data_IF_874693002648
#
_entry.id   IF_874693002648
#
_cell.length_a   1.000
_cell.length_b   1.000
_cell.length_c   1.000
_cell.angle_alpha   90.00
_cell.angle_beta   90.00
_cell.angle_gamma   90.00
#
_symmetry.space_group_name_H-M   'P 1'
#
loop_
_entity.id
_entity.type
_entity.pdbx_description
1 polymer ?
#
# COMPACT_ATOMS: atom_id res chain seq x y z
N UNK A 1 -4.78 7.28 10.02
CA UNK A 1 -3.39 6.96 10.45
C UNK A 1 -3.34 5.60 10.78
N UNK A 2 -4.84 4.79 11.63
CA UNK A 2 -5.35 3.63 11.95
C UNK A 2 -4.90 2.64 10.57
N UNK A 3 -5.34 2.96 9.53
CA UNK A 3 -5.60 1.98 8.58
C UNK A 3 -4.55 1.29 7.57
N UNK A 4 -3.30 2.22 7.46
CA UNK A 4 -2.21 2.23 6.85
C UNK A 4 -1.14 0.97 8.18
N UNK A 5 -1.74 1.22 9.01
CA UNK A 5 -0.35 0.43 10.63
C UNK A 5 -1.22 -0.96 10.52
N UNK A 6 -2.74 -0.83 10.00
CA UNK A 6 -3.12 -2.73 10.14
C UNK A 6 -2.54 -3.51 8.82
N UNK A 7 -2.82 -2.43 7.57
CA UNK A 7 -2.50 -2.53 6.68
C UNK A 7 -1.09 -3.12 6.50
N UNK A 8 0.62 -2.26 6.96
CA UNK A 8 1.46 -2.88 6.86
C UNK A 8 1.83 -4.03 8.16
N UNK A 9 0.78 -4.25 9.18
CA UNK A 9 0.69 -5.37 9.91
C UNK A 9 0.14 -6.66 9.32
N UNK A 10 -0.75 -6.30 8.72
CA UNK A 10 -1.27 -7.43 7.66
C UNK A 10 -0.30 -8.10 6.60
N UNK A 11 0.31 -7.05 5.97
CA UNK A 11 1.53 -7.33 4.98
C UNK A 11 2.58 -8.17 5.02
N UNK A 12 3.14 -7.36 6.84
CA UNK A 12 4.56 -8.44 7.31
C UNK A 12 3.94 -9.69 7.66
N UNK A 13 2.75 -9.88 8.29
CA UNK A 13 1.98 -11.29 8.64
C UNK A 13 2.15 -12.14 7.29
N UNK A 14 1.20 -11.80 5.92
CA UNK A 14 1.25 -12.36 5.26
C UNK A 14 2.36 -13.18 4.86
N UNK A 15 3.98 -11.96 4.78
CA UNK A 15 4.82 -12.08 3.89
C UNK A 15 5.42 -13.38 5.05
N UNK A 16 5.66 -13.19 6.38
CA UNK A 16 5.89 -14.05 7.54
C UNK A 16 5.25 -15.61 7.40
N UNK A 17 4.07 -15.69 6.93
CA UNK A 17 3.72 -17.40 6.87
C UNK A 17 3.46 -17.40 5.39
N UNK A 18 4.53 -16.82 4.33
CA UNK A 18 4.41 -16.90 3.12
C UNK A 18 3.04 -17.34 2.06
N UNK A 19 2.37 -16.37 2.35
CA UNK A 19 0.60 -16.63 1.76
C UNK A 19 0.43 -14.85 1.38
N UNK A 20 -0.12 -14.85 0.43
CA UNK A 20 -0.85 -13.73 -0.19
C UNK A 20 -1.61 -12.90 1.33
N UNK A 21 -1.91 -11.47 0.76
CA UNK A 21 -1.93 -10.62 1.95
C UNK A 21 -3.82 -10.87 1.71
N UNK A 22 -4.26 -10.59 0.32
CA UNK A 22 -5.95 -11.37 -0.15
C UNK A 22 -6.29 -12.74 0.66
N UNK A 23 -5.94 -13.46 1.17
CA UNK A 23 -5.69 -14.40 1.21
C UNK A 23 -6.67 -14.55 2.67
N UNK A 24 -6.70 -13.28 3.60
CA UNK A 24 -7.21 -13.52 4.97
C UNK A 24 -8.76 -12.59 4.57
N UNK A 25 -9.04 -12.11 3.37
CA UNK A 25 -10.26 -11.07 3.29
C UNK A 25 -11.20 -12.28 2.45
N UNK A 26 -12.49 -11.94 2.80
CA UNK A 26 -13.39 -13.16 2.29
C UNK A 26 -13.85 -12.12 1.40
N UNK A 27 -15.12 -13.17 0.22
CA UNK A 27 -16.05 -11.96 -0.53
C UNK A 27 -15.12 -10.92 -1.66
N UNK A 28 -14.01 -10.88 -1.98
CA UNK A 28 -13.41 -10.01 -2.73
C UNK A 28 -13.43 -10.13 -4.09
N UNK A 29 -13.29 -9.49 -4.94
CA UNK A 29 -13.33 -9.96 -6.20
C UNK A 29 -12.21 -10.23 -6.77
N UNK A 30 -11.83 -10.95 -7.83
CA UNK A 30 -10.19 -11.54 -8.52
C UNK A 30 -9.26 -10.04 -8.40
N UNK A 31 -10.05 -9.14 -9.18
CA UNK A 31 -9.25 -7.71 -9.27
C UNK A 31 -8.91 -7.29 -8.13
N UNK A 32 -9.98 -7.14 -7.04
CA UNK A 32 -9.60 -6.32 -5.70
C UNK A 32 -8.47 -7.23 -5.02
N UNK A 33 -8.55 -8.88 -5.00
CA UNK A 33 -7.47 -9.42 -4.53
C UNK A 33 -5.83 -9.04 -4.75
N UNK A 34 -6.29 -9.40 -6.34
CA UNK A 34 -4.58 -8.77 -6.97
C UNK A 34 -4.20 -7.38 -6.82
N UNK A 35 -5.35 -6.60 -6.51
CA UNK A 35 -4.87 -5.05 -6.70
C UNK A 35 -4.44 -5.15 -4.83
N UNK A 36 -5.22 -5.47 -4.27
CA UNK A 36 -4.54 -5.67 -2.63
C UNK A 36 -2.80 -6.43 -2.57
N UNK A 37 -2.55 -7.09 -3.20
CA UNK A 37 -1.83 -7.97 -3.09
C UNK A 37 -0.66 -7.46 -3.96
N UNK A 38 -0.53 -6.89 -4.83
CA UNK A 38 0.22 -5.35 -5.48
C UNK A 38 0.34 -4.71 -4.57
N UNK A 39 -0.27 -3.50 -4.01
CA UNK A 39 -0.22 -2.73 -2.65
C UNK A 39 0.59 -3.32 -1.93
N UNK A 40 -0.21 -4.41 -1.29
CA UNK A 40 0.82 -5.00 -0.27
C UNK A 40 2.65 -5.11 -0.49
N UNK A 41 2.58 -5.82 -2.01
CA UNK A 41 4.04 -5.93 -2.29
C UNK A 41 4.63 -4.75 -2.39
N UNK A 42 4.29 -3.67 -2.85
CA UNK A 42 4.90 -2.69 -2.93
C UNK A 42 5.44 -2.12 -1.62
N UNK A 43 4.35 -2.07 -0.15
CA UNK A 43 4.76 -1.05 0.84
C UNK A 43 6.01 -2.37 1.35
N UNK A 44 5.73 -3.55 1.04
CA UNK A 44 6.96 -4.22 1.81
C UNK A 44 7.99 -4.05 1.16
N UNK A 45 8.01 -3.63 -0.47
CA UNK A 45 9.63 -3.34 -1.25
C UNK A 45 10.05 -1.79 -0.80
N UNK A 46 9.00 -1.16 0.13
CA UNK A 46 9.68 0.05 0.68
C UNK A 46 10.20 0.22 2.20
N UNK A 47 9.35 -0.67 2.85
CA UNK A 47 10.35 -0.91 4.50
C UNK A 47 11.53 -1.50 4.07
N UNK A 48 11.64 -2.86 2.92
CA UNK A 48 13.07 -3.15 2.71
C UNK A 48 14.09 -2.56 2.36
N UNK A 49 14.06 -1.31 2.13
CA UNK A 49 14.36 -0.12 1.18
C UNK A 49 14.89 1.15 2.26
N UNK A 50 13.93 0.71 3.97
CA UNK A 50 14.30 1.74 5.07
C UNK A 50 13.29 2.58 4.80
N UNK A 51 12.50 2.87 3.23
CA UNK A 51 11.75 3.61 3.09
C UNK A 51 10.62 3.96 4.21
N UNK A 52 10.15 4.78 4.03
CA UNK A 52 8.44 4.95 4.64
C UNK A 52 7.63 5.03 3.97
N UNK A 53 6.48 4.26 4.31
CA UNK A 53 4.96 4.16 3.74
C UNK A 53 4.38 5.34 2.86
N UNK A 54 4.34 5.30 1.62
CA UNK A 54 3.84 6.37 0.94
C UNK A 54 2.57 6.47 1.41
N UNK A 55 1.99 7.23 2.69
CA UNK A 55 0.81 7.38 3.08
C UNK A 55 -0.03 8.83 2.73
N UNK A 56 0.67 9.15 2.17
CA UNK A 56 -0.56 10.43 1.42
C UNK A 56 -0.23 10.29 -0.15
N UNK A 57 -1.23 11.13 -0.38
CA UNK A 57 -1.59 11.27 -1.97
C UNK A 57 0.24 11.84 -2.92
N UNK A 58 0.41 12.99 -2.03
CA UNK A 58 1.58 13.84 -2.39
C UNK A 58 3.12 12.95 -2.35
N UNK A 59 3.21 12.05 -1.59
CA UNK A 59 3.90 11.17 -1.37
C UNK A 59 4.09 9.77 -2.94
N UNK A 60 2.64 9.74 -2.81
CA UNK A 60 2.40 8.63 -4.17
C UNK A 60 3.04 9.62 -5.61
N UNK A 61 2.49 10.71 -5.70
CA UNK A 61 2.55 11.48 -6.80
C UNK A 61 4.28 12.01 -7.05
N UNK A 62 5.06 12.14 -5.98
CA UNK A 62 6.74 12.33 -5.94
C UNK A 62 6.91 10.98 -6.63
N UNK A 63 6.91 9.96 -6.02
CA UNK A 63 7.21 8.75 -6.67
C UNK A 63 6.81 8.23 -8.06
N UNK A 64 6.00 8.70 -8.54
CA UNK A 64 5.09 8.81 -9.82
C UNK A 64 5.73 9.89 -10.88
N UNK A 65 6.46 10.57 -10.39
CA UNK A 65 7.42 11.77 -10.52
C UNK A 65 5.96 12.71 -11.68
N UNK A 66 4.56 13.06 -10.64
CA UNK A 66 3.91 13.52 -11.33
C UNK A 66 3.66 15.06 -10.64
N UNK A 67 3.01 15.83 -11.71
CA UNK A 67 3.01 17.06 -11.06
C UNK A 67 2.10 17.77 -9.60
N UNK A 68 2.55 18.90 -9.12
CA UNK A 68 1.72 18.53 -7.92
C UNK A 68 0.49 19.47 -7.52
N UNK A 69 -0.38 19.11 -6.72
CA UNK A 69 -1.77 19.56 -6.89
C UNK A 69 -1.53 21.15 -6.63
N UNK A 70 -1.95 21.60 -7.87
CA UNK A 70 -2.07 23.33 -7.65
C UNK A 70 -3.78 22.97 -6.83
N UNK A 71 -3.84 23.38 -5.61
CA UNK A 71 -4.28 23.61 -4.76
C UNK A 71 -5.06 25.04 -5.52
N UNK A 72 -6.40 25.24 -6.41
CA UNK A 72 -6.82 26.48 -6.85
C UNK A 72 -7.34 27.27 -5.46
N UNK A 73 -6.95 28.23 -5.70
CA UNK A 73 -7.29 29.68 -4.67
C UNK A 73 -8.93 29.62 -4.69
N UNK A 74 -9.19 29.75 -3.52
CA UNK A 74 -10.19 30.00 -3.14
C UNK A 74 -10.21 31.22 -2.29
#
# INVERSE_FOLDING_TARGET
MKNIEAFADMAITAKTFGVRPSSFLEGISGLTAYMFDSAAALLLHYLQEGKKPITEVEDARNLLGMPPIQKGRR
#
